data_IF_810035480166
#
_entry.id   IF_810035480166
#
_cell.length_a   1.000
_cell.length_b   1.000
_cell.length_c   1.000
_cell.angle_alpha   90.00
_cell.angle_beta   90.00
_cell.angle_gamma   90.00
#
_symmetry.space_group_name_H-M   'P 1'
#
loop_
_entity.id
_entity.type
_entity.pdbx_description
1 polymer ?
#
# COMPACT_ATOMS: atom_id res chain seq x y z
N UNK A 1 -35.34 23.48 16.06
CA UNK A 1 -35.19 23.87 17.05
C UNK A 1 -34.06 23.48 18.01
N UNK A 2 -32.88 23.53 18.16
CA UNK A 2 -31.82 23.80 19.39
C UNK A 2 -31.93 22.50 19.89
N UNK A 3 -30.33 22.03 19.61
CA UNK A 3 -29.48 20.98 20.65
C UNK A 3 -28.34 21.08 20.02
N UNK A 4 -27.86 22.05 21.36
CA UNK A 4 -26.17 22.38 21.28
C UNK A 4 -25.21 21.08 21.90
N UNK A 5 -24.53 20.38 21.26
CA UNK A 5 -23.55 19.09 22.33
C UNK A 5 -22.25 19.97 21.80
N UNK A 6 -21.59 20.18 23.02
CA UNK A 6 -20.47 20.83 23.74
C UNK A 6 -19.04 20.35 23.65
N UNK A 7 -18.20 20.38 23.22
CA UNK A 7 -16.80 19.98 23.08
C UNK A 7 -16.25 19.67 24.46
N UNK A 8 -15.72 18.60 24.76
CA UNK A 8 -14.77 18.28 26.11
C UNK A 8 -13.50 17.96 25.55
N UNK A 9 -12.52 18.85 25.74
CA UNK A 9 -11.40 18.63 25.69
C UNK A 9 -11.09 17.82 26.85
N UNK A 10 -10.11 16.69 27.67
CA UNK A 10 -9.80 16.09 28.58
C UNK A 10 -8.06 16.09 28.26
N UNK A 11 -7.13 16.82 29.01
CA UNK A 11 -6.02 16.73 28.97
C UNK A 11 -5.96 16.22 30.47
N UNK A 12 -4.99 15.14 30.62
CA UNK A 12 -4.71 14.64 31.57
C UNK A 12 -3.21 14.36 32.36
N UNK A 13 -2.61 14.81 33.52
CA UNK A 13 -0.67 15.31 33.10
C UNK A 13 -0.60 14.84 34.63
N UNK A 14 0.52 13.85 34.95
CA UNK A 14 1.36 13.82 36.20
C UNK A 14 0.46 12.86 37.10
N UNK A 15 1.71 11.95 38.08
CA UNK A 15 3.17 12.00 38.39
C UNK A 15 3.88 10.82 38.99
N UNK A 16 4.89 10.55 38.48
CA UNK A 16 6.05 10.99 39.67
C UNK A 16 6.28 9.70 40.47
N UNK A 17 7.46 9.02 40.47
CA UNK A 17 8.72 8.75 41.66
C UNK A 17 8.68 7.66 42.92
N UNK A 18 9.27 6.48 42.45
CA UNK A 18 10.17 6.37 44.15
C UNK A 18 11.45 6.06 43.78
N UNK A 19 12.21 5.55 44.47
CA UNK A 19 13.44 5.08 45.06
C UNK A 19 14.29 4.03 44.99
N UNK A 20 15.64 4.34 44.80
CA UNK A 20 17.22 3.64 46.02
C UNK A 20 16.85 2.53 46.51
N UNK A 21 17.57 1.53 46.14
CA UNK A 21 18.53 0.54 47.10
C UNK A 21 19.82 0.90 46.70
N UNK A 22 20.96 0.48 47.94
CA UNK A 22 22.11 0.47 47.66
C UNK A 22 22.75 -0.73 48.44
N UNK A 23 23.25 -1.45 47.93
CA UNK A 23 24.10 -2.43 49.14
C UNK A 23 25.25 -2.68 48.64
N UNK A 24 26.21 -2.69 49.74
CA UNK A 24 28.09 -2.48 48.99
C UNK A 24 28.64 -4.12 49.63
N UNK A 25 30.13 -4.22 48.98
CA UNK A 25 31.29 -4.50 49.44
C UNK A 25 31.96 -5.84 48.84
N UNK A 26 32.72 -5.94 48.32
CA UNK A 26 34.40 -6.68 48.46
C UNK A 26 34.98 -6.22 47.32
N UNK A 27 36.70 -6.15 47.68
CA UNK A 27 37.10 -5.84 47.08
C UNK A 27 38.27 -7.04 47.14
N UNK A 28 38.40 -7.44 45.36
CA UNK A 28 40.15 -7.68 45.33
C UNK A 28 40.13 -8.44 44.21
N UNK A 29 41.42 -8.35 43.62
CA UNK A 29 42.01 -9.47 42.90
C UNK A 29 42.01 -9.53 41.05
N UNK A 30 42.92 -8.56 40.79
CA UNK A 30 43.66 -8.96 39.54
C UNK A 30 42.95 -9.75 38.17
N UNK A 31 43.19 -8.99 37.32
CA UNK A 31 43.83 -9.09 35.85
C UNK A 31 43.10 -10.25 35.28
N UNK A 32 41.80 -10.08 34.32
CA UNK A 32 41.85 -10.90 32.84
C UNK A 32 41.37 -9.99 32.02
N UNK A 33 41.86 -9.93 30.86
CA UNK A 33 41.70 -9.11 29.54
C UNK A 33 39.82 -9.19 29.38
N UNK A 34 39.05 -8.74 29.32
CA UNK A 34 37.59 -8.71 28.53
C UNK A 34 37.57 -8.46 27.27
N UNK A 35 37.58 -9.74 26.72
CA UNK A 35 37.51 -9.93 25.25
C UNK A 35 36.32 -8.47 24.91
N UNK A 36 36.30 -8.06 24.18
CA UNK A 36 35.26 -6.77 23.65
C UNK A 36 34.60 -7.84 22.59
N UNK A 37 33.14 -7.58 23.69
CA UNK A 37 31.94 -8.05 23.09
C UNK A 37 31.81 -7.10 21.54
N UNK A 38 31.30 -7.62 20.46
CA UNK A 38 31.08 -7.03 18.68
C UNK A 38 29.35 -6.29 19.56
N UNK A 39 29.87 -4.71 19.11
CA UNK A 39 29.52 -3.70 18.89
C UNK A 39 27.67 -4.02 18.36
N UNK A 40 26.75 -4.16 19.02
CA UNK A 40 25.13 -4.40 18.24
C UNK A 40 25.54 -3.64 16.73
N UNK A 41 25.44 -3.76 15.55
CA UNK A 41 25.46 -3.07 14.79
C UNK A 41 23.77 -1.98 14.66
N UNK A 42 24.56 -0.83 14.35
CA UNK A 42 23.30 -0.06 14.44
C UNK A 42 21.87 -0.47 13.30
N UNK A 43 21.01 -0.77 13.85
CA UNK A 43 19.47 -0.91 13.54
C UNK A 43 19.70 -0.04 12.30
N UNK A 44 19.54 -0.92 11.24
CA UNK A 44 19.40 -0.97 9.76
C UNK A 44 17.91 -0.25 9.27
N UNK A 45 18.05 1.05 9.51
CA UNK A 45 17.02 2.08 9.04
C UNK A 45 16.50 1.22 7.74
N UNK A 46 15.06 1.10 7.56
CA UNK A 46 14.86 1.02 6.14
C UNK A 46 15.59 2.27 4.80
N UNK A 47 16.12 1.71 3.85
CA UNK A 47 16.67 2.24 2.81
C UNK A 47 15.67 2.96 2.12
N UNK A 48 15.56 4.70 2.67
CA UNK A 48 14.84 5.41 1.46
C UNK A 48 15.13 5.22 0.91
N UNK A 49 14.29 5.17 -0.89
CA UNK A 49 15.40 5.56 -1.97
C UNK A 49 15.61 6.80 -2.20
N UNK A 50 17.03 6.91 -1.66
CA UNK A 50 17.51 8.17 -1.61
C UNK A 50 18.07 8.86 -3.59
N UNK A 51 17.32 9.76 -4.15
CA UNK A 51 17.81 10.07 -5.62
C UNK A 51 16.88 11.37 -6.09
N UNK A 52 17.09 12.04 -6.77
CA UNK A 52 16.08 12.75 -7.28
C UNK A 52 14.66 11.57 -8.92
N UNK A 53 14.11 11.83 -7.35
CA UNK A 53 12.60 11.13 -8.30
C UNK A 53 11.75 12.38 -9.13
N UNK A 54 10.98 11.82 -9.80
CA UNK A 54 9.58 12.75 -10.65
C UNK A 54 9.26 13.64 -9.57
N UNK A 55 9.13 15.06 -10.53
CA UNK A 55 9.02 16.26 -9.55
C UNK A 55 7.40 16.29 -10.57
N UNK A 56 6.41 16.61 -9.78
CA UNK A 56 4.87 17.00 -10.67
C UNK A 56 4.85 17.60 -12.01
N UNK A 57 5.73 18.65 -12.71
CA UNK A 57 5.87 19.16 -13.95
C UNK A 57 6.01 17.46 -14.73
N UNK A 58 7.59 16.89 -14.65
CA UNK A 58 7.73 15.86 -15.39
C UNK A 58 6.51 14.44 -15.15
N UNK A 59 5.69 14.44 -14.23
CA UNK A 59 4.89 13.26 -13.89
C UNK A 59 3.89 14.02 -15.12
N UNK A 60 3.46 15.30 -15.16
CA UNK A 60 2.06 15.56 -15.33
C UNK A 60 2.65 15.91 -17.61
N UNK A 61 3.74 15.58 -17.65
CA UNK A 61 4.61 15.14 -19.08
C UNK A 61 4.48 13.97 -19.11
N UNK A 62 4.49 12.81 -18.36
CA UNK A 62 4.24 11.40 -18.56
C UNK A 62 2.65 11.30 -19.18
N UNK A 63 2.05 12.22 -18.37
CA UNK A 63 0.49 11.80 -18.37
C UNK A 63 -0.26 12.03 -19.37
N UNK A 64 0.19 13.74 -19.92
CA UNK A 64 0.30 14.00 -21.99
C UNK A 64 0.55 13.44 -22.57
N UNK A 65 1.84 12.40 -22.42
CA UNK A 65 2.42 11.32 -23.73
C UNK A 65 1.27 10.19 -23.63
N UNK A 66 0.87 9.75 -22.53
CA UNK A 66 -0.26 8.66 -22.54
C UNK A 66 -1.82 9.04 -22.71
N UNK A 67 -2.31 10.43 -22.41
CA UNK A 67 -3.39 10.96 -23.13
C UNK A 67 -3.85 12.70 -22.91
N UNK A 68 -3.35 12.83 -24.34
CA UNK A 68 -3.42 13.96 -24.44
C UNK A 68 -4.58 15.28 -23.91
N UNK A 69 -6.16 14.69 -23.70
CA UNK A 69 -6.92 14.86 -23.45
C UNK A 69 -7.21 14.41 -21.93
N UNK A 70 -6.11 14.70 -21.02
CA UNK A 70 -6.10 14.41 -19.88
C UNK A 70 -6.78 15.83 -19.07
N UNK A 71 -7.90 15.44 -17.59
CA UNK A 71 -8.40 16.75 -16.91
C UNK A 71 -7.40 16.53 -15.86
N UNK A 72 -6.88 17.89 -15.55
CA UNK A 72 -6.39 18.68 -14.63
C UNK A 72 -6.86 19.71 -13.60
N UNK A 73 -6.93 19.60 -12.28
CA UNK A 73 -8.15 19.80 -11.22
C UNK A 73 -7.01 19.76 -9.96
N UNK A 74 -5.93 21.32 -9.67
CA UNK A 74 -5.20 21.43 -9.03
C UNK A 74 -3.83 20.70 -8.60
N UNK A 75 -4.06 19.42 -7.80
CA UNK A 75 -2.99 18.55 -7.99
C UNK A 75 -3.52 17.02 -8.29
N UNK A 76 -4.77 17.11 -8.60
CA UNK A 76 -5.73 16.10 -9.13
C UNK A 76 -5.29 16.09 -10.72
N UNK A 77 -5.06 14.75 -11.48
CA UNK A 77 -4.66 14.69 -12.87
C UNK A 77 -6.26 13.73 -13.05
N UNK A 78 -6.82 14.11 -14.09
CA UNK A 78 -7.78 12.54 -14.60
C UNK A 78 -7.08 12.76 -15.99
N UNK A 79 -7.06 10.71 -16.50
CA UNK A 79 -6.88 10.36 -17.80
C UNK A 79 -7.42 9.11 -18.10
N UNK A 80 -7.19 8.42 -18.60
CA UNK A 80 -7.43 7.28 -19.64
C UNK A 80 -6.38 6.79 -19.92
N UNK A 81 -6.78 5.09 -20.06
CA UNK A 81 -5.55 3.84 -20.14
C UNK A 81 -6.41 3.05 -20.26
N UNK A 82 -6.60 2.33 -21.81
CA UNK A 82 -7.24 1.65 -22.42
C UNK A 82 -9.09 1.13 -22.30
N UNK A 83 -9.33 2.60 -22.14
CA UNK A 83 -11.27 2.94 -21.83
C UNK A 83 -11.25 3.26 -20.11
N UNK A 84 -10.22 2.83 -19.51
CA UNK A 84 -10.36 3.01 -17.92
C UNK A 84 -10.06 4.49 -17.43
N UNK A 85 -10.34 4.89 -16.79
CA UNK A 85 -10.34 6.50 -16.30
C UNK A 85 -9.58 5.86 -15.44
N UNK A 86 -8.40 6.75 -14.68
CA UNK A 86 -7.34 6.97 -13.83
C UNK A 86 -7.39 7.81 -13.23
N UNK A 87 -6.78 7.96 -12.01
CA UNK A 87 -6.96 9.75 -11.13
C UNK A 87 -5.64 8.94 -10.49
N UNK A 88 -4.59 10.67 -11.00
CA UNK A 88 -3.31 10.75 -10.39
C UNK A 88 -3.24 11.92 -9.51
N UNK A 89 -3.10 11.59 -7.76
CA UNK A 89 -3.26 13.04 -7.18
C UNK A 89 -1.35 12.86 -6.83
N UNK A 90 -0.30 13.85 -6.97
CA UNK A 90 0.35 14.12 -5.90
C UNK A 90 0.84 15.28 -5.48
N UNK A 91 1.44 15.31 -4.74
CA UNK A 91 1.74 16.52 -3.31
C UNK A 91 3.53 17.14 -3.83
N UNK A 92 3.60 18.05 -4.70
CA UNK A 92 5.23 18.22 -4.79
C UNK A 92 6.11 18.68 -2.90
N UNK A 93 5.29 18.83 -2.16
CA UNK A 93 5.43 19.65 -0.64
C UNK A 93 5.63 18.07 0.02
N UNK A 94 4.91 17.31 0.26
CA UNK A 94 5.14 16.12 0.70
C UNK A 94 5.63 14.96 0.20
N UNK A 95 5.88 15.41 -1.44
CA UNK A 95 7.01 14.11 -1.75
C UNK A 95 6.03 12.94 -2.16
N UNK A 96 4.61 13.10 -2.73
CA UNK A 96 3.65 11.82 -2.76
C UNK A 96 3.02 11.51 -3.59
N UNK A 97 2.74 10.59 -4.77
CA UNK A 97 1.83 10.46 -5.56
C UNK A 97 1.10 9.33 -5.20
N UNK A 98 -0.45 9.17 -5.89
CA UNK A 98 -1.46 8.43 -5.90
C UNK A 98 -2.08 7.81 -7.03
N UNK A 99 -1.94 6.81 -7.69
CA UNK A 99 -2.43 6.17 -8.85
C UNK A 99 -3.64 5.38 -8.27
N UNK A 100 -4.69 5.81 -9.06
CA UNK A 100 -6.02 4.74 -8.70
C UNK A 100 -7.66 4.78 -9.88
N UNK A 101 -7.71 4.09 -10.22
CA UNK A 101 -8.96 3.60 -10.36
C UNK A 101 -10.22 3.06 -10.06
N UNK A 102 -11.37 3.44 -10.21
CA UNK A 102 -12.78 2.93 -9.75
C UNK A 102 -12.98 1.55 -10.40
N UNK A 103 -13.06 1.01 -9.11
CA UNK A 103 -13.88 -0.60 -9.68
C UNK A 103 -15.11 -1.14 -9.75
N UNK A 104 -15.90 -1.00 -8.72
CA UNK A 104 -17.35 -1.19 -8.42
C UNK A 104 -17.73 -0.10 -7.26
N UNK A 105 -19.37 -0.24 -7.05
CA UNK A 105 -20.02 0.19 -5.42
C UNK A 105 -19.20 -0.92 -4.27
N UNK A 106 -19.03 -0.50 -3.41
CA UNK A 106 -18.20 -1.23 -1.99
C UNK A 106 -19.80 -2.11 -2.08
N UNK A 107 -20.96 -1.73 -1.77
CA UNK A 107 -22.65 -2.62 -1.80
C UNK A 107 -22.44 -4.05 -2.35
N UNK A 108 -21.15 -4.28 -3.46
CA UNK A 108 -21.59 -5.27 -3.91
C UNK A 108 -20.70 -6.68 -3.43
N UNK A 109 -19.76 -6.25 -2.36
CA UNK A 109 -18.92 -6.60 -1.68
C UNK A 109 -19.39 -7.67 -0.43
N UNK A 110 -19.26 -8.91 -0.14
CA UNK A 110 -19.67 -9.69 0.28
C UNK A 110 -17.93 -9.93 1.63
N UNK A 111 -18.41 -10.80 2.42
CA UNK A 111 -17.52 -11.63 3.20
C UNK A 111 -16.61 -12.23 2.44
N UNK A 112 -17.20 -12.97 1.49
CA UNK A 112 -16.02 -13.75 0.84
C UNK A 112 -14.83 -12.62 -0.31
N UNK A 113 -15.83 -12.02 -0.81
CA UNK A 113 -15.30 -11.24 -1.95
C UNK A 113 -14.31 -10.23 -1.10
N UNK A 114 -14.74 -9.47 0.12
CA UNK A 114 -13.47 -8.68 0.62
C UNK A 114 -12.16 -9.24 0.78
N UNK A 115 -12.64 -11.01 1.71
CA UNK A 115 -11.29 -11.23 2.00
C UNK A 115 -10.72 -12.03 1.04
N UNK A 116 -11.19 -11.92 -0.12
CA UNK A 116 -10.06 -12.31 -1.77
C UNK A 116 -9.82 -11.14 -1.82
N UNK A 117 -9.65 -9.88 -1.60
CA UNK A 117 -9.45 -8.67 -2.48
C UNK A 117 -8.32 -8.49 -1.12
N UNK A 118 -8.41 -8.50 -0.09
CA UNK A 118 -7.55 -9.05 1.24
C UNK A 118 -6.16 -9.60 1.46
N UNK A 119 -6.86 -10.94 0.44
CA UNK A 119 -5.31 -12.27 0.40
C UNK A 119 -4.76 -11.25 -0.96
N UNK A 120 -5.46 -11.06 -1.80
CA UNK A 120 -4.46 -10.53 -3.25
C UNK A 120 -3.46 -9.59 -2.68
N UNK A 121 -4.35 -8.71 -1.83
CA UNK A 121 -3.37 -7.62 -1.48
C UNK A 121 -1.99 -8.07 -0.97
N UNK A 122 -1.75 -9.53 -0.12
CA UNK A 122 -0.66 -9.79 0.55
C UNK A 122 0.60 -10.28 -0.71
N UNK A 123 0.10 -11.11 -1.89
CA UNK A 123 0.98 -12.01 -2.73
C UNK A 123 0.79 -11.53 -3.98
N UNK A 124 -0.64 -11.30 -4.69
CA UNK A 124 -0.62 -11.37 -6.00
C UNK A 124 -1.19 -9.70 -6.62
N UNK A 125 -1.60 -8.83 -6.23
CA UNK A 125 -1.79 -7.21 -5.88
C UNK A 125 -0.57 -6.44 -5.87
N UNK A 126 0.64 -7.41 -5.50
CA UNK A 126 1.92 -6.96 -5.60
C UNK A 126 2.38 -5.21 -5.30
N UNK A 127 2.26 -4.21 -5.82
CA UNK A 127 2.23 -3.13 -5.22
C UNK A 127 1.08 -2.10 -5.77
N UNK A 128 0.28 -2.48 -5.83
CA UNK A 128 -1.06 -2.43 -6.54
C UNK A 128 -2.38 -2.75 -5.01
N UNK A 129 -3.18 -1.84 -4.69
CA UNK A 129 -3.55 -2.42 -3.44
C UNK A 129 -4.97 -2.30 -3.52
N UNK A 130 -6.49 -3.25 -3.19
CA UNK A 130 -7.46 -3.05 -3.05
C UNK A 130 -8.01 -1.68 -1.94
N UNK A 131 -9.15 -1.20 -1.83
CA UNK A 131 -9.23 -0.18 -0.63
C UNK A 131 -10.67 0.52 -1.04
N UNK A 132 -10.96 0.48 0.02
CA UNK A 132 -12.38 1.00 -0.65
C UNK A 132 -12.96 2.33 0.42
N UNK A 133 -13.10 3.36 -0.32
CA UNK A 133 -13.52 4.83 0.30
C UNK A 133 -14.55 5.38 -0.87
N UNK A 134 -15.68 6.12 -0.02
CA UNK A 134 -16.86 6.69 -0.55
C UNK A 134 -17.63 5.68 -0.96
N UNK A 135 -17.97 4.79 -0.18
CA UNK A 135 -18.54 3.76 -1.24
C UNK A 135 -18.05 3.13 -2.44
N UNK A 136 -16.96 2.80 -3.09
CA UNK A 136 -16.34 2.77 -4.05
C UNK A 136 -15.18 1.89 -3.67
N UNK A 137 -14.98 0.49 -4.36
CA UNK A 137 -13.43 -0.27 -4.25
C UNK A 137 -12.69 0.22 -5.57
N UNK A 138 -11.21 0.47 -5.26
CA UNK A 138 -10.72 1.08 -5.96
C UNK A 138 -9.15 0.39 -5.80
N UNK A 139 -8.52 0.44 -6.71
CA UNK A 139 -7.44 -0.23 -7.11
C UNK A 139 -6.64 1.11 -6.88
N UNK A 140 -5.56 0.97 -6.34
CA UNK A 140 -4.61 1.79 -5.63
C UNK A 140 -3.09 2.09 -5.76
N UNK A 141 -2.22 2.23 -6.58
CA UNK A 141 -0.83 2.51 -5.99
C UNK A 141 -0.78 4.41 -5.42
N UNK A 142 0.58 3.91 -4.24
CA UNK A 142 0.72 5.13 -3.29
C UNK A 142 2.59 4.58 -3.71
N UNK A 143 2.62 5.95 -3.94
CA UNK A 143 4.56 6.07 -3.98
C UNK A 143 4.96 7.03 -3.61
N UNK A 144 5.91 7.39 -2.94
CA UNK A 144 6.79 8.71 -2.43
C UNK A 144 7.24 9.05 -3.77
N UNK A 145 7.42 10.08 -4.13
CA UNK A 145 8.22 11.01 -5.71
C UNK A 145 9.75 11.18 -5.23
N UNK A 146 10.59 10.11 -4.09
CA UNK A 146 11.68 10.38 -4.09
C UNK A 146 12.06 8.81 -4.74
N UNK A 147 13.01 8.44 -5.48
CA UNK A 147 13.23 7.88 -6.30
C UNK A 147 12.08 7.33 -7.22
N UNK A 148 11.16 7.75 -7.73
CA UNK A 148 10.15 7.18 -8.57
C UNK A 148 10.69 7.85 -10.30
N UNK A 149 10.80 6.71 -10.45
CA UNK A 149 11.35 7.06 -12.14
C UNK A 149 10.42 6.61 -13.50
N UNK A 150 10.58 6.70 -14.28
CA UNK A 150 9.27 6.48 -15.64
C UNK A 150 8.71 5.22 -15.59
N UNK A 151 10.16 4.17 -15.53
CA UNK A 151 9.75 2.48 -15.50
C UNK A 151 8.96 2.33 -14.13
N UNK A 152 9.20 3.07 -13.20
CA UNK A 152 8.35 2.58 -11.90
C UNK A 152 7.01 3.45 -12.15
N UNK A 153 6.79 4.36 -12.32
CA UNK A 153 5.47 4.95 -12.97
C UNK A 153 4.50 4.19 -13.78
N UNK A 154 5.39 3.40 -14.92
CA UNK A 154 4.57 2.78 -15.67
C UNK A 154 4.00 1.73 -15.50
N UNK A 155 5.06 0.75 -14.14
CA UNK A 155 4.82 0.06 -13.92
C UNK A 155 3.55 0.03 -13.09
N UNK A 156 3.38 1.08 -11.79
CA UNK A 156 2.46 1.18 -11.08
C UNK A 156 1.54 1.43 -11.64
N UNK A 157 1.15 2.40 -12.75
CA UNK A 157 -0.14 2.65 -13.46
C UNK A 157 -0.62 1.20 -14.40
N UNK A 158 0.31 0.54 -14.51
CA UNK A 158 -0.08 -0.71 -15.47
C UNK A 158 -0.49 -1.80 -14.10
N UNK A 159 0.27 -1.87 -13.18
CA UNK A 159 -0.68 -2.81 -11.90
C UNK A 159 -1.74 -2.14 -11.51
N UNK A 160 -2.30 -0.43 -11.40
CA UNK A 160 -3.85 -0.36 -11.27
C UNK A 160 -4.72 -0.64 -12.23
N UNK A 161 -4.29 -0.37 -13.77
CA UNK A 161 -4.92 -0.86 -14.01
C UNK A 161 -5.47 -2.37 -14.52
N UNK A 162 -4.39 -3.47 -14.53
CA UNK A 162 -4.58 -4.62 -14.12
C UNK A 162 -5.67 -5.32 -12.59
N UNK A 163 -4.85 -4.60 -12.29
CA UNK A 163 -6.00 -4.85 -10.66
C UNK A 163 -7.37 -4.73 -10.82
N UNK A 164 -7.74 -3.20 -11.61
CA UNK A 164 -9.22 -3.27 -11.57
C UNK A 164 -9.93 -4.17 -12.80
N UNK A 165 -9.22 -4.22 -13.98
CA UNK A 165 -10.02 -5.19 -14.64
C UNK A 165 -9.66 -6.39 -14.44
N UNK A 166 -8.99 -7.40 -13.29
CA UNK A 166 -8.98 -8.61 -12.93
C UNK A 166 -9.63 -8.62 -11.72
N UNK A 167 -10.30 -7.68 -10.97
CA UNK A 167 -11.23 -7.65 -9.66
C UNK A 167 -11.88 -8.49 -10.12
N UNK A 168 -12.57 -9.39 -8.63
CA UNK A 168 -13.99 -10.30 -9.74
C UNK A 168 -13.33 -12.05 -9.83
N UNK A 169 -12.37 -12.12 -10.88
CA UNK A 169 -11.45 -13.09 -11.07
C UNK A 169 -10.29 -13.37 -10.54
N UNK A 170 -9.22 -12.90 -11.35
CA UNK A 170 -8.07 -13.53 -10.45
C UNK A 170 -7.05 -12.70 -9.61
N UNK A 171 -8.00 -11.52 -9.48
CA UNK A 171 -7.39 -10.39 -8.43
C UNK A 171 -5.77 -10.03 -8.78
N UNK A 172 -5.34 -9.52 -9.78
CA UNK A 172 -3.45 -9.81 -9.81
C UNK A 172 -3.68 -8.46 -10.54
N UNK A 173 -1.91 -7.77 -9.77
CA UNK A 173 -1.68 -6.42 -10.74
C UNK A 173 -0.74 -6.62 -12.21
N UNK A 174 -0.57 -8.14 -12.41
CA UNK A 174 0.21 -8.19 -13.51
C UNK A 174 0.42 -9.79 -13.75
N UNK A 175 1.82 -10.00 -14.12
CA UNK A 175 2.46 -11.53 -14.48
C UNK A 175 2.86 -11.87 -13.42
N UNK A 176 3.70 -11.09 -12.54
CA UNK A 176 4.24 -11.80 -11.23
C UNK A 176 3.48 -11.90 -9.44
N UNK A 177 3.37 -12.81 -9.27
CA UNK A 177 2.59 -13.08 -7.93
C UNK A 177 3.10 -13.55 -7.17
N UNK A 178 3.72 -12.84 -5.60
CA UNK A 178 4.39 -13.41 -4.75
C UNK A 178 3.98 -14.79 -4.38
N UNK A 179 4.77 -15.67 -3.97
CA UNK A 179 4.45 -17.10 -3.54
C UNK A 179 4.49 -16.65 -1.80
N UNK A 180 4.06 -17.74 -1.03
CA UNK A 180 3.90 -17.53 0.14
C UNK A 180 2.05 -16.66 0.86
N UNK A 181 1.05 -16.40 0.16
CA UNK A 181 -0.12 -16.51 0.14
C UNK A 181 -0.92 -17.85 -0.68
N UNK A 182 -2.19 -17.02 -0.39
CA UNK A 182 -3.54 -18.37 -0.72
C UNK A 182 -3.94 -17.94 -2.02
N UNK A 183 -3.52 -16.65 -3.27
CA UNK A 183 -4.07 -16.52 -4.30
C UNK A 183 -3.88 -17.28 -5.25
N UNK A 184 -3.07 -17.83 -5.41
CA UNK A 184 -2.51 -19.46 -6.48
C UNK A 184 -4.17 -21.05 -6.34
N UNK A 185 -3.86 -20.89 -4.90
CA UNK A 185 -4.84 -21.85 -4.25
C UNK A 185 -6.26 -21.45 -4.28
N UNK A 186 -6.53 -20.65 -4.66
CA UNK A 186 -7.70 -19.66 -4.49
C UNK A 186 -8.06 -19.93 -6.37
N UNK A 187 -7.27 -19.64 -7.23
CA UNK A 187 -7.76 -19.27 -8.30
C UNK A 187 -7.51 -21.06 -8.62
N UNK A 188 -6.63 -21.97 -8.11
CA UNK A 188 -6.97 -23.38 -8.79
C UNK A 188 -8.38 -23.76 -8.59
N UNK A 189 -8.87 -23.45 -6.77
CA UNK A 189 -10.42 -24.16 -6.80
C UNK A 189 -11.35 -23.75 -7.47
N UNK A 190 -11.47 -22.32 -7.38
CA UNK A 190 -12.05 -21.58 -8.86
C UNK A 190 -12.20 -22.79 -10.36
N UNK A 191 -10.93 -22.76 -10.39
CA UNK A 191 -10.68 -23.49 -11.97
C UNK A 191 -11.28 -25.01 -11.81
N UNK A 192 -11.16 -25.86 -11.01
CA UNK A 192 -11.94 -26.75 -10.60
C UNK A 192 -12.70 -26.82 -10.25
N UNK A 193 -13.40 -26.12 -9.49
CA UNK A 193 -14.79 -25.63 -9.29
C UNK A 193 -15.92 -25.57 -10.85
N UNK A 194 -15.16 -24.61 -11.23
CA UNK A 194 -15.98 -24.29 -12.87
C UNK A 194 -16.03 -25.33 -13.76
N UNK A 195 -14.66 -26.22 -13.80
CA UNK A 195 -14.63 -27.53 -14.88
C UNK A 195 -15.60 -28.97 -14.17
N UNK A 196 -16.12 -28.76 -12.82
CA UNK A 196 -17.12 -29.73 -12.40
C UNK A 196 -18.13 -29.39 -13.34
N UNK A 197 -18.59 -27.99 -12.85
CA UNK A 197 -19.69 -27.26 -13.65
C UNK A 197 -19.80 -27.49 -15.12
N UNK A 198 -18.95 -27.24 -16.20
CA UNK A 198 -18.68 -27.11 -17.57
C UNK A 198 -18.85 -28.93 -17.95
N UNK A 199 -18.56 -30.14 -17.16
CA UNK A 199 -18.73 -31.31 -17.71
C UNK A 199 -20.55 -31.84 -17.39
N UNK A 200 -20.86 -32.47 -18.78
CA UNK A 200 -22.36 -33.34 -18.94
C UNK A 200 -21.72 -34.32 -17.86
N UNK A 201 -23.25 -34.47 -16.56
CA UNK A 201 -23.30 -35.89 -16.35
C UNK A 201 -23.55 -36.63 -17.19
N UNK A 202 -22.90 -38.02 -17.51
CA UNK A 202 -23.08 -39.38 -18.22
C UNK A 202 -23.71 -39.91 -17.37
#
# INVERSE_FOLDING_TARGET
>A
MNAQYGNRILALALAAGLALAVSPIAQGQAATEPETAPTPDAETAPVTPSGPGLDGEALLALVTRIDPEHVRQGNGVQFTVRERPVLMVFDDNARRMRLYAPIAQAGILDESLMKRMLQANFDSALDARYAIANEIVWSVFLHPMAGLDEQLFASGLAQVVIAAETFGTTFTSGALVFGGGDSNDENRKLFEHLDKLTKPEI
#
